data_IF_526015796677
#
_entry.id   IF_526015796677
#
_cell.length_a   1.000
_cell.length_b   1.000
_cell.length_c   1.000
_cell.angle_alpha   90.00
_cell.angle_beta   90.00
_cell.angle_gamma   90.00
#
_symmetry.space_group_name_H-M   'P 1'
#
loop_
_entity.id
_entity.type
_entity.pdbx_description
1 polymer ?
#
# COMPACT_ATOMS: atom_id res chain seq x y z
N UNK A 1 -39.31 -37.26 -26.47
CA UNK A 1 -39.26 -36.01 -26.92
C UNK A 1 -39.50 -34.67 -25.96
N UNK A 2 -38.22 -34.26 -25.75
CA UNK A 2 -37.40 -33.86 -25.57
C UNK A 2 -36.60 -33.09 -24.48
N UNK A 3 -35.46 -33.65 -24.00
CA UNK A 3 -33.95 -33.23 -23.75
C UNK A 3 -33.93 -31.88 -22.36
N UNK A 4 -33.42 -32.08 -21.74
CA UNK A 4 -32.09 -31.50 -21.51
C UNK A 4 -31.96 -30.22 -20.64
N UNK A 5 -31.13 -30.01 -20.10
CA UNK A 5 -30.37 -28.67 -19.07
C UNK A 5 -30.96 -27.66 -18.70
N UNK A 6 -30.97 -27.17 -17.33
CA UNK A 6 -29.59 -26.99 -16.88
C UNK A 6 -29.46 -26.76 -15.82
N UNK A 7 -30.04 -27.64 -14.60
CA UNK A 7 -29.24 -27.30 -13.37
C UNK A 7 -27.98 -26.86 -13.07
N UNK A 8 -27.55 -25.18 -12.41
CA UNK A 8 -26.31 -24.58 -13.17
C UNK A 8 -26.04 -24.43 -11.14
N UNK A 9 -25.78 -25.18 -11.08
CA UNK A 9 -24.56 -24.97 -9.96
C UNK A 9 -24.04 -24.06 -9.74
N UNK A 10 -24.75 -23.00 -8.60
CA UNK A 10 -23.70 -22.16 -8.39
C UNK A 10 -22.24 -22.91 -7.55
N UNK A 11 -21.28 -22.92 -8.73
CA UNK A 11 -20.14 -23.10 -7.86
C UNK A 11 -19.68 -21.84 -6.73
N UNK A 12 -19.80 -21.91 -5.71
CA UNK A 12 -19.18 -21.13 -4.39
C UNK A 12 -17.90 -21.39 -4.76
N UNK A 13 -17.11 -20.67 -4.97
CA UNK A 13 -15.78 -20.59 -5.38
C UNK A 13 -15.30 -20.53 -3.63
N UNK A 14 -15.80 -21.33 -2.98
CA UNK A 14 -14.87 -21.35 -1.79
C UNK A 14 -13.50 -21.60 -1.58
N UNK A 15 -13.08 -19.94 -1.67
CA UNK A 15 -11.45 -19.90 -1.49
C UNK A 15 -11.17 -20.50 -0.11
N UNK A 16 -10.89 -21.24 0.06
CA UNK A 16 -10.36 -21.94 1.23
C UNK A 16 -9.21 -21.66 1.22
N UNK A 17 -8.76 -20.26 1.77
CA UNK A 17 -7.89 -19.28 2.02
C UNK A 17 -7.13 -19.55 3.50
N UNK A 18 -5.87 -20.64 3.58
CA UNK A 18 -5.90 -20.74 4.88
C UNK A 18 -5.36 -19.59 6.25
N UNK A 19 -5.82 -20.25 7.06
CA UNK A 19 -6.33 -19.36 8.39
C UNK A 19 -5.15 -18.48 8.89
N UNK A 20 -4.32 -19.71 8.47
CA UNK A 20 -2.64 -18.88 8.48
C UNK A 20 -2.35 -17.98 7.03
N UNK A 21 -1.71 -17.12 6.96
CA UNK A 21 -1.34 -16.14 5.86
C UNK A 21 0.57 -15.83 6.08
N UNK A 22 1.63 -15.70 5.74
CA UNK A 22 3.28 -15.08 6.06
C UNK A 22 3.00 -13.65 6.36
N UNK A 23 1.65 -13.01 5.55
CA UNK A 23 1.75 -11.52 5.66
C UNK A 23 0.07 -11.22 5.74
N UNK A 24 0.15 -10.04 6.95
CA UNK A 24 -0.98 -9.32 7.11
C UNK A 24 -0.57 -7.95 7.21
N UNK A 25 -1.01 -7.29 6.00
CA UNK A 25 -0.56 -5.75 6.13
C UNK A 25 -1.87 -5.12 6.38
N UNK A 26 -2.10 -3.96 7.40
CA UNK A 26 -3.21 -3.26 7.83
C UNK A 26 -2.87 -1.28 7.03
N UNK A 27 -3.35 -1.36 7.03
CA UNK A 27 -3.73 0.35 6.38
C UNK A 27 -4.61 0.63 5.05
N UNK A 28 -4.73 1.67 5.19
CA UNK A 28 -5.65 2.63 4.11
C UNK A 28 -4.31 2.57 2.61
N UNK A 29 -5.45 1.97 1.56
CA UNK A 29 -5.14 2.65 0.17
C UNK A 29 -6.16 3.32 -0.05
N UNK A 30 -5.77 4.45 -0.89
CA UNK A 30 -6.16 5.50 -1.88
C UNK A 30 -6.02 5.34 -3.15
N UNK A 31 -7.06 5.58 -3.86
CA UNK A 31 -6.95 6.01 -5.58
C UNK A 31 -5.89 7.26 -5.67
N UNK A 32 -5.00 6.86 -6.30
CA UNK A 32 -4.16 8.26 -7.24
C UNK A 32 -4.56 8.44 -8.76
N UNK A 33 -4.23 10.20 -8.54
CA UNK A 33 -4.86 10.40 -10.22
C UNK A 33 -3.31 11.24 -10.31
N UNK A 34 -2.72 10.40 -11.51
CA UNK A 34 -1.42 10.69 -12.05
C UNK A 34 -1.76 11.91 -13.59
N UNK A 35 -1.10 13.05 -13.83
CA UNK A 35 -1.62 13.94 -14.98
C UNK A 35 -1.15 13.08 -15.93
N UNK A 36 -1.55 13.10 -17.17
CA UNK A 36 -1.32 12.45 -18.21
C UNK A 36 -0.05 13.67 -19.32
N UNK A 37 0.06 14.53 -18.52
CA UNK A 37 1.17 15.38 -18.79
C UNK A 37 2.02 16.22 -17.77
N UNK A 38 2.94 17.06 -17.63
CA UNK A 38 3.77 17.78 -16.92
C UNK A 38 3.01 18.42 -17.00
N UNK A 39 2.93 19.13 -15.36
CA UNK A 39 2.65 20.96 -14.99
C UNK A 39 1.75 20.49 -13.41
N UNK A 40 1.16 22.00 -13.21
CA UNK A 40 0.94 21.93 -11.73
C UNK A 40 -1.00 21.46 -12.33
N UNK A 41 -1.62 20.78 -10.80
CA UNK A 41 -2.69 20.17 -10.25
C UNK A 41 -3.59 21.00 -11.59
N UNK A 42 -3.69 22.45 -11.36
CA UNK A 42 -4.54 23.54 -11.79
C UNK A 42 -4.14 23.52 -13.36
N UNK A 43 -3.17 23.23 -14.06
CA UNK A 43 -3.26 23.55 -15.78
C UNK A 43 -3.38 21.80 -16.38
N UNK A 44 -3.61 20.85 -15.59
CA UNK A 44 -3.38 19.76 -16.78
C UNK A 44 -5.34 19.11 -16.55
N UNK A 45 -5.47 19.21 -17.85
CA UNK A 45 -7.10 18.24 -18.28
C UNK A 45 -7.36 17.25 -18.01
N UNK A 46 -6.54 16.27 -17.72
CA UNK A 46 -7.01 15.13 -17.79
C UNK A 46 -5.81 13.99 -16.39
N UNK A 47 -6.49 13.32 -16.37
CA UNK A 47 -5.61 11.93 -15.24
C UNK A 47 -5.42 10.74 -15.40
N UNK A 48 -4.42 9.97 -15.37
CA UNK A 48 -4.58 8.37 -15.38
C UNK A 48 -4.86 8.04 -13.64
N UNK A 49 -5.74 6.73 -13.51
CA UNK A 49 -5.87 6.49 -12.23
C UNK A 49 -4.99 5.17 -11.85
N UNK A 50 -4.56 5.53 -10.32
CA UNK A 50 -4.10 4.15 -10.44
C UNK A 50 -3.77 4.04 -8.36
N UNK A 51 -3.01 3.46 -8.07
CA UNK A 51 -3.56 2.81 -6.18
C UNK A 51 -2.07 3.23 -6.09
N UNK A 52 -2.34 3.45 -4.78
CA UNK A 52 -1.77 3.86 -3.75
C UNK A 52 -1.39 3.86 -2.25
N UNK A 53 -0.82 3.02 -1.81
CA UNK A 53 -1.16 2.87 0.17
C UNK A 53 0.17 1.99 0.38
N UNK A 54 1.08 2.53 2.02
CA UNK A 54 1.96 2.08 1.93
C UNK A 54 1.85 0.26 2.26
N UNK A 55 1.16 0.26 2.78
CA UNK A 55 0.80 -1.41 3.33
C UNK A 55 0.41 -2.54 2.14
N UNK A 56 -0.59 -1.49 1.40
CA UNK A 56 -0.75 -2.24 0.09
C UNK A 56 0.23 -2.63 -1.01
N UNK A 57 1.28 -1.85 -1.01
CA UNK A 57 2.48 -1.23 -1.85
C UNK A 57 3.50 -2.83 -1.38
N UNK A 58 3.44 -2.85 -0.03
CA UNK A 58 4.19 -4.09 0.53
C UNK A 58 3.72 -5.11 0.44
N UNK A 59 2.28 -5.50 0.63
CA UNK A 59 1.58 -6.29 0.53
C UNK A 59 1.26 -7.18 -1.06
N UNK A 60 1.17 -6.29 -2.40
CA UNK A 60 1.74 -6.48 -3.73
C UNK A 60 3.48 -6.67 -4.02
N UNK A 61 3.79 -6.39 -3.25
CA UNK A 61 5.33 -6.53 -3.29
C UNK A 61 5.59 -8.25 -3.28
N UNK A 62 5.22 -8.28 -2.05
CA UNK A 62 5.30 -9.64 -1.37
C UNK A 62 4.81 -11.19 -2.24
N UNK A 63 3.69 -10.64 -2.15
CA UNK A 63 2.38 -11.55 -3.14
C UNK A 63 3.35 -12.14 -4.61
N UNK A 64 3.98 -10.97 -5.02
CA UNK A 64 4.62 -11.06 -6.11
C UNK A 64 5.82 -11.52 -6.08
N UNK A 65 6.37 -11.43 -4.57
CA UNK A 65 7.86 -12.52 -4.37
C UNK A 65 6.85 -14.05 -3.82
N UNK A 66 5.92 -14.50 -4.08
CA UNK A 66 5.48 -15.99 -3.83
C UNK A 66 4.95 -15.95 -2.27
N UNK A 67 4.46 -14.75 -1.17
CA UNK A 67 4.27 -15.10 0.00
C UNK A 67 2.55 -14.86 0.25
N UNK A 68 2.10 -15.72 1.23
CA UNK A 68 0.74 -15.75 1.07
C UNK A 68 0.42 -14.25 1.84
N UNK A 69 -0.11 -12.81 1.79
CA UNK A 69 -0.60 -11.79 2.10
C UNK A 69 -1.69 -11.51 2.07
N UNK A 70 -2.23 -11.13 3.24
CA UNK A 70 -3.69 -10.79 3.46
C UNK A 70 -3.72 -8.85 3.52
N UNK A 71 -4.61 -8.56 3.06
CA UNK A 71 -4.45 -6.44 3.11
C UNK A 71 -5.78 -6.76 3.54
N UNK A 72 -5.74 -5.88 5.33
CA UNK A 72 -6.73 -6.00 5.91
C UNK A 72 -6.80 -3.83 6.05
N UNK A 73 -7.84 -3.77 5.80
CA UNK A 73 -8.10 -2.28 5.31
C UNK A 73 -9.75 -2.04 5.11
N UNK A 74 -10.09 -0.70 5.06
CA UNK A 74 -11.85 -0.71 4.97
C UNK A 74 -11.85 0.78 3.67
N UNK A 75 -12.55 0.16 2.80
CA UNK A 75 -12.93 1.40 1.77
C UNK A 75 -14.70 1.54 1.49
N UNK A 76 -14.47 2.98 0.70
CA UNK A 76 -16.17 3.21 0.55
C UNK A 76 -16.99 1.69 -0.63
N UNK A 77 -18.17 2.09 -0.47
CA UNK A 77 -18.98 1.09 -1.55
C UNK A 77 -19.08 2.18 -2.33
N UNK A 78 -18.34 2.34 -3.37
CA UNK A 78 -17.93 3.45 -4.31
C UNK A 78 -17.03 2.47 -5.41
N UNK A 79 -17.06 3.18 -6.96
CA UNK A 79 -16.45 2.44 -7.72
C UNK A 79 -14.40 2.69 -7.52
N UNK A 80 -14.29 3.71 -6.90
CA UNK A 80 -13.12 3.64 -5.94
C UNK A 80 -12.30 2.47 -5.37
N UNK A 81 -13.21 2.09 -4.31
CA UNK A 81 -13.09 1.17 -3.42
C UNK A 81 -12.86 -0.21 -4.09
N UNK A 82 -13.79 -0.10 -5.29
CA UNK A 82 -13.98 -1.48 -6.23
C UNK A 82 -12.68 -1.41 -7.12
N UNK A 83 -12.24 -0.44 -7.74
CA UNK A 83 -11.16 -0.42 -7.95
C UNK A 83 -9.59 -0.81 -7.47
N UNK A 84 -9.97 -0.08 -6.11
CA UNK A 84 -8.69 -0.66 -4.94
C UNK A 84 -8.93 -1.97 -4.60
N UNK A 85 -10.16 -2.97 -4.55
CA UNK A 85 -10.06 -4.07 -4.31
C UNK A 85 -9.95 -4.98 -5.12
N UNK A 86 -10.27 -4.85 -6.43
CA UNK A 86 -9.78 -5.53 -7.78
C UNK A 86 -8.33 -5.45 -7.81
N UNK A 87 -7.99 -4.12 -7.84
CA UNK A 87 -6.16 -4.04 -8.54
C UNK A 87 -5.49 -5.11 -7.70
N UNK A 88 -5.85 -4.63 -6.16
CA UNK A 88 -4.82 -5.31 -5.09
C UNK A 88 -5.15 -6.65 -5.43
N UNK A 89 -6.12 -7.16 -5.29
CA UNK A 89 -6.89 -8.56 -5.25
C UNK A 89 -5.90 -9.29 -6.65
N UNK A 90 -5.77 -8.51 -7.79
CA UNK A 90 -5.03 -8.86 -8.90
C UNK A 90 -4.06 -9.48 -8.70
N UNK A 91 -2.55 -8.86 -7.93
CA UNK A 91 -1.11 -9.26 -7.27
C UNK A 91 -1.60 -10.68 -6.69
N UNK A 92 -2.47 -11.21 -6.46
CA UNK A 92 -2.47 -12.33 -5.36
C UNK A 92 -2.76 -11.99 -3.91
N UNK A 93 -3.19 -10.85 -3.54
CA UNK A 93 -3.53 -10.48 -2.51
C UNK A 93 -5.16 -11.18 -2.06
N UNK A 94 -5.14 -11.81 -0.64
CA UNK A 94 -6.30 -11.69 0.00
C UNK A 94 -6.70 -10.25 0.66
N UNK A 95 -8.11 -10.09 -0.03
CA UNK A 95 -9.07 -9.60 0.01
C UNK A 95 -10.28 -9.64 0.96
N UNK A 96 -10.53 -10.55 1.40
CA UNK A 96 -11.24 -10.74 2.18
C UNK A 96 -11.57 -9.77 3.19
N UNK A 97 -10.78 -9.33 3.89
CA UNK A 97 -10.77 -8.93 5.32
C UNK A 97 -10.84 -7.14 4.81
N UNK A 98 -11.50 -7.20 3.75
CA UNK A 98 -11.43 -5.76 3.54
C UNK A 98 -12.82 -5.04 3.60
N UNK A 99 -13.16 -4.11 4.34
CA UNK A 99 -15.07 -3.79 4.66
C UNK A 99 -15.15 -2.80 3.84
N UNK A 100 -16.76 -2.87 3.59
CA UNK A 100 -16.77 -1.80 2.62
C UNK A 100 -18.11 -0.97 3.51
N UNK A 101 -17.64 0.22 3.25
CA UNK A 101 -18.10 1.26 3.94
C UNK A 101 -19.56 1.69 2.97
N UNK A 102 -21.07 2.02 3.39
CA UNK A 102 -21.78 2.20 2.56
C UNK A 102 -21.98 4.60 3.17
N UNK A 103 -21.03 4.62 4.06
CA UNK A 103 -21.44 5.80 4.55
C UNK A 103 -20.52 6.60 4.38
N UNK A 104 -18.90 6.17 4.00
CA UNK A 104 -17.87 7.10 4.19
C UNK A 104 -16.91 6.21 2.94
N UNK A 105 -16.62 7.70 2.08
CA UNK A 105 -15.57 7.42 0.50
C UNK A 105 -14.25 6.97 0.74
N UNK A 106 -14.49 6.35 -0.67
CA UNK A 106 -12.50 5.80 -0.62
C UNK A 106 -11.57 7.05 -0.62
N UNK A 107 -10.61 6.77 0.23
CA UNK A 107 -9.76 7.79 -0.09
C UNK A 107 -9.22 8.53 -1.58
N UNK A 108 -8.71 9.60 -2.15
CA UNK A 108 -8.38 9.62 -3.28
C UNK A 108 -7.00 10.88 -3.05
N UNK A 109 -6.38 10.92 -3.98
CA UNK A 109 -4.67 12.14 -3.99
C UNK A 109 -4.75 12.07 -5.33
N UNK A 110 -4.28 12.92 -5.61
CA UNK A 110 -3.58 13.80 -7.19
C UNK A 110 -1.86 14.34 -6.55
N UNK A 111 -1.25 14.08 -7.73
CA UNK A 111 0.17 14.30 -7.79
C UNK A 111 0.88 15.13 -9.23
N UNK A 112 1.29 15.29 -8.73
CA UNK A 112 2.28 15.59 -10.29
C UNK A 112 3.26 14.91 -10.22
N UNK A 113 3.34 15.14 -12.07
CA UNK A 113 4.24 14.09 -12.53
C UNK A 113 5.82 14.88 -12.46
N UNK A 114 6.69 14.59 -11.78
CA UNK A 114 7.77 15.30 -11.51
C UNK A 114 8.47 14.74 -10.29
N UNK A 115 10.08 15.09 -10.69
CA UNK A 115 10.99 14.71 -9.52
C UNK A 115 10.73 15.59 -7.95
N UNK A 116 10.14 14.94 -6.99
CA UNK A 116 10.48 15.73 -5.55
C UNK A 116 10.98 16.49 -5.53
N UNK A 117 12.02 16.67 -6.34
CA UNK A 117 13.17 18.17 -6.46
C UNK A 117 12.64 19.66 -7.15
N UNK A 118 11.64 19.36 -7.63
CA UNK A 118 11.91 20.33 -8.37
C UNK A 118 10.32 21.01 -7.57
N UNK A 119 10.18 22.73 -7.20
CA UNK A 119 8.67 23.55 -6.92
C UNK A 119 7.52 23.56 -7.36
N UNK A 120 7.62 22.14 -8.52
CA UNK A 120 5.92 21.64 -8.96
C UNK A 120 6.11 20.30 -8.34
N UNK A 121 6.71 19.92 -7.68
CA UNK A 121 6.29 18.72 -7.16
C UNK A 121 4.73 19.05 -5.69
N UNK A 122 3.75 18.99 -6.04
CA UNK A 122 2.16 18.96 -5.86
C UNK A 122 1.25 17.62 -5.20
N UNK A 123 1.05 17.79 -4.62
CA UNK A 123 0.17 16.22 -3.54
C UNK A 123 -0.82 16.51 -2.69
N UNK A 124 -1.91 16.45 -3.20
CA UNK A 124 -3.43 17.01 -2.61
C UNK A 124 -4.59 15.76 -2.58
N UNK A 125 -4.48 15.36 -0.96
CA UNK A 125 -5.21 14.63 -0.12
C UNK A 125 -6.34 15.14 -0.47
N UNK A 126 -7.39 14.16 -0.17
CA UNK A 126 -8.78 13.96 -0.02
C UNK A 126 -8.92 12.84 0.90
N UNK A 127 -8.61 12.58 1.83
CA UNK A 127 -8.82 11.32 2.49
C UNK A 127 -9.73 11.50 4.02
N UNK A 128 -9.80 13.12 4.57
CA UNK A 128 -10.66 13.02 5.32
C UNK A 128 -12.01 12.96 5.90
N UNK A 129 -11.79 12.05 6.63
CA UNK A 129 -13.32 10.89 6.73
C UNK A 129 -13.27 9.78 5.56
N UNK A 130 -12.79 9.41 5.01
CA UNK A 130 -12.72 8.32 4.47
C UNK A 130 -12.65 6.69 5.25
N UNK A 131 -13.46 5.57 4.27
CA UNK A 131 -13.98 4.86 5.13
C UNK A 131 -12.50 4.27 5.76
N UNK A 132 -11.31 4.17 5.50
CA UNK A 132 -10.14 3.87 5.95
C UNK A 132 -9.82 4.12 7.47
N UNK A 133 -10.11 5.54 7.54
CA UNK A 133 -10.31 6.54 8.80
C UNK A 133 -11.43 5.91 10.14
N UNK A 134 -11.99 5.16 9.62
CA UNK A 134 -12.99 4.42 10.56
C UNK A 134 -12.73 3.33 11.20
N UNK A 135 -11.32 2.62 10.99
CA UNK A 135 -11.06 1.81 11.43
C UNK A 135 -10.58 1.62 12.96
N UNK A 136 -10.97 0.05 13.80
CA UNK A 136 -10.87 0.94 15.38
C UNK A 136 -10.21 -0.74 15.52
N UNK A 137 -10.35 -0.92 17.43
CA UNK A 137 -10.23 -2.61 17.82
C UNK A 137 -11.29 -3.10 18.06
N UNK A 138 -12.63 -2.38 17.64
CA UNK A 138 -13.80 -3.54 17.63
C UNK A 138 -14.15 -4.22 16.10
N UNK A 139 -13.67 -3.72 14.93
CA UNK A 139 -14.35 -3.80 13.73
C UNK A 139 -13.11 -4.55 12.89
N UNK A 140 -12.01 -4.68 13.50
CA UNK A 140 -10.46 -5.06 12.66
C UNK A 140 -10.15 -6.80 13.46
N UNK A 141 -10.67 -7.38 11.85
CA UNK A 141 -9.87 -8.53 12.41
C UNK A 141 -9.20 -9.15 11.06
N UNK A 142 -7.73 -9.19 11.87
CA UNK A 142 -6.42 -9.84 11.20
C UNK A 142 -6.35 -10.88 11.14
N UNK A 143 -7.05 -12.37 11.09
CA UNK A 143 -7.01 -13.42 11.37
C UNK A 143 -5.65 -14.00 12.04
N UNK A 144 -4.70 -15.00 11.46
CA UNK A 144 -3.68 -15.78 11.63
C UNK A 144 -2.57 -15.17 11.03
N UNK A 145 -1.20 -14.34 11.42
CA UNK A 145 -0.06 -14.14 10.48
C UNK A 145 0.95 -14.79 11.20
N UNK A 146 2.21 -14.70 10.07
CA UNK A 146 3.30 -14.53 10.85
C UNK A 146 4.07 -13.47 10.86
N UNK A 147 3.48 -12.73 10.47
CA UNK A 147 3.99 -11.02 10.36
C UNK A 147 2.98 -10.41 10.29
N UNK A 148 2.69 -9.32 10.77
CA UNK A 148 1.96 -7.67 11.06
C UNK A 148 2.36 -6.90 10.70
N UNK A 149 2.21 -6.61 9.19
CA UNK A 149 2.84 -5.17 8.89
C UNK A 149 2.20 -3.95 8.64
N UNK A 150 2.11 -2.85 9.58
CA UNK A 150 1.76 -1.76 9.77
C UNK A 150 3.14 -0.41 9.54
N UNK A 151 1.74 1.00 9.65
CA UNK A 151 2.78 1.89 9.61
C UNK A 151 2.41 3.37 9.84
N UNK A 152 3.11 4.29 10.08
CA UNK A 152 2.69 5.55 11.34
C UNK A 152 1.54 6.30 10.43
N UNK A 153 1.49 5.93 9.04
CA UNK A 153 0.07 6.74 8.00
C UNK A 153 -0.99 6.21 8.87
N UNK A 154 -1.14 4.76 9.17
CA UNK A 154 -2.78 4.52 9.60
C UNK A 154 -2.84 5.35 11.06
N UNK A 155 -1.87 5.41 11.92
CA UNK A 155 -2.07 5.89 13.05
C UNK A 155 -2.89 7.27 13.22
N UNK A 156 -2.36 8.05 12.13
CA UNK A 156 -2.31 9.46 11.65
C UNK A 156 -3.89 9.25 11.43
N UNK A 157 -4.64 8.82 10.89
CA UNK A 157 -5.97 8.92 10.42
C UNK A 157 -6.90 9.41 11.29
N UNK A 158 -6.68 9.01 12.51
CA UNK A 158 -7.76 9.42 13.57
C UNK A 158 -7.52 8.65 14.84
N UNK A 159 -8.20 9.27 15.83
CA UNK A 159 -8.19 8.44 17.35
C UNK A 159 -8.26 6.72 17.32
N UNK A 160 -9.56 6.77 16.62
CA UNK A 160 -9.41 5.07 16.28
C UNK A 160 -8.39 4.09 16.23
N UNK A 161 -8.16 4.88 14.41
CA UNK A 161 -7.12 4.21 14.04
C UNK A 161 -5.72 4.24 15.35
N UNK A 162 -5.35 5.09 15.70
CA UNK A 162 -4.23 5.80 16.82
C UNK A 162 -4.45 4.06 17.85
N UNK A 163 -5.81 4.00 18.67
CA UNK A 163 -6.46 2.75 19.62
C UNK A 163 -5.82 1.85 19.27
N UNK A 164 -6.28 1.41 17.82
CA UNK A 164 -5.72 0.26 16.65
C UNK A 164 -4.09 -0.07 17.09
N UNK A 165 -3.75 0.85 16.11
CA UNK A 165 -2.08 0.88 16.25
C UNK A 165 -1.40 0.14 17.47
N UNK A 166 -1.83 1.03 18.63
CA UNK A 166 -1.21 0.98 20.22
C UNK A 166 -1.42 -0.33 20.60
N UNK A 167 -2.73 -0.79 20.27
CA UNK A 167 -2.89 -2.12 20.32
C UNK A 167 -2.49 -3.19 19.79
N UNK A 168 -2.16 -3.31 18.49
CA UNK A 168 -1.05 -4.17 17.82
C UNK A 168 -0.15 -3.85 17.47
N UNK A 169 0.50 -2.79 17.88
CA UNK A 169 1.89 -2.62 18.36
C UNK A 169 2.22 -3.52 19.86
N UNK A 170 1.46 -2.99 20.82
CA UNK A 170 2.37 -3.63 22.38
C UNK A 170 2.65 -4.75 21.91
N UNK A 171 3.54 -4.96 22.88
CA UNK A 171 4.15 -6.41 23.64
C UNK A 171 3.40 -7.13 23.95
N UNK A 172 2.89 -8.46 23.18
CA UNK A 172 2.26 -9.67 24.28
C UNK A 172 2.44 -10.56 23.62
N UNK A 173 2.48 -11.80 24.53
CA UNK A 173 2.55 -13.13 24.08
C UNK A 173 2.03 -13.81 23.51
N UNK A 174 2.48 -14.21 21.84
CA UNK A 174 1.70 -14.80 20.98
C UNK A 174 1.08 -13.80 19.95
N UNK A 175 1.45 -12.69 20.10
CA UNK A 175 1.82 -12.03 18.70
C UNK A 175 2.18 -12.12 17.53
N UNK A 176 1.86 -12.12 16.42
CA UNK A 176 2.69 -12.22 15.09
C UNK A 176 3.90 -10.95 15.26
N UNK A 177 5.18 -11.76 15.02
CA UNK A 177 6.35 -10.49 14.64
C UNK A 177 5.61 -9.48 13.89
N UNK A 178 5.75 -8.28 14.65
CA UNK A 178 5.24 -6.69 13.98
C UNK A 178 6.18 -6.09 13.44
N UNK A 179 5.81 -5.49 12.35
CA UNK A 179 6.85 -4.84 11.13
C UNK A 179 6.18 -3.41 11.09
N UNK A 180 6.94 -2.16 11.42
CA UNK A 180 6.29 -1.47 11.27
C UNK A 180 7.62 -0.29 10.21
N UNK A 181 6.69 0.49 9.65
CA UNK A 181 7.76 1.72 8.99
C UNK A 181 7.08 2.87 9.45
N UNK A 182 7.91 3.84 9.94
CA UNK A 182 7.43 5.24 10.74
C UNK A 182 6.67 6.02 9.77
N UNK A 183 6.96 5.89 8.62
CA UNK A 183 6.31 6.71 7.19
C UNK A 183 5.59 7.85 7.66
N UNK A 184 6.66 8.93 8.66
CA UNK A 184 6.58 10.08 8.64
C UNK A 184 5.85 11.03 7.73
N UNK A 185 4.89 11.62 7.95
CA UNK A 185 3.95 12.72 7.09
C UNK A 185 3.46 13.89 8.01
N UNK A 186 4.11 14.72 8.01
CA UNK A 186 4.16 16.08 9.03
C UNK A 186 2.79 16.58 8.39
N UNK A 187 2.41 16.41 7.09
CA UNK A 187 0.85 17.06 6.91
C UNK A 187 -0.37 16.67 7.17
N UNK A 188 -0.18 15.22 8.09
CA UNK A 188 -1.08 14.44 8.26
C UNK A 188 -1.54 14.49 9.96
N UNK A 189 -0.63 14.98 11.01
CA UNK A 189 -0.57 14.97 11.91
C UNK A 189 -1.35 16.07 12.31
N UNK A 190 -2.21 16.61 13.28
CA UNK A 190 -2.97 17.35 13.40
C UNK A 190 -1.97 18.28 14.47
N UNK A 191 -1.56 17.46 15.13
CA UNK A 191 -0.77 18.00 16.54
C UNK A 191 0.97 17.71 16.49
N UNK A 192 1.14 18.45 17.08
CA UNK A 192 3.21 18.33 17.42
C UNK A 192 3.33 17.30 18.25
N UNK A 193 2.34 15.99 18.60
CA UNK A 193 2.55 14.69 19.25
C UNK A 193 2.71 13.59 18.33
N UNK A 194 3.18 13.92 17.07
CA UNK A 194 2.69 13.10 16.02
C UNK A 194 4.48 12.10 15.66
N UNK A 195 5.23 13.04 16.06
CA UNK A 195 6.67 12.34 16.46
C UNK A 195 6.89 11.61 17.90
N UNK A 196 6.12 11.93 18.85
CA UNK A 196 6.16 11.20 19.77
C UNK A 196 5.66 9.71 20.00
N UNK A 197 4.14 9.98 19.29
CA UNK A 197 3.17 8.61 18.72
C UNK A 197 3.85 7.61 18.32
N UNK A 198 4.81 8.33 17.06
CA UNK A 198 5.46 7.68 16.35
C UNK A 198 6.89 6.89 16.25
N UNK A 199 7.07 7.42 17.61
CA UNK A 199 8.68 6.61 18.39
C UNK A 199 8.03 5.48 19.47
N UNK A 200 6.82 6.08 20.08
CA UNK A 200 6.12 4.98 20.89
C UNK A 200 5.95 3.82 20.23
N UNK A 201 4.91 3.75 18.67
CA UNK A 201 4.79 2.80 18.10
C UNK A 201 5.79 1.77 17.63
N UNK A 202 6.80 2.77 17.31
CA UNK A 202 8.23 1.91 16.63
C UNK A 202 8.87 1.09 17.83
N UNK A 203 8.99 1.89 19.09
CA UNK A 203 9.12 1.44 20.30
C UNK A 203 8.78 -0.69 20.64
N UNK A 204 7.41 -0.18 19.96
CA UNK A 204 6.66 -1.64 20.06
C UNK A 204 6.91 -3.16 19.43
N UNK A 205 7.37 -2.46 18.00
CA UNK A 205 7.69 -3.20 16.92
C UNK A 205 8.79 -4.00 16.93
N UNK A 206 8.74 -4.99 16.40
CA UNK A 206 10.17 -6.46 16.39
C UNK A 206 10.83 -5.86 14.71
N UNK A 207 10.06 -5.44 13.96
CA UNK A 207 11.35 -4.98 12.95
C UNK A 207 10.42 -3.83 12.69
N UNK A 208 11.75 -2.72 12.66
CA UNK A 208 11.34 -0.91 12.52
C UNK A 208 11.77 -0.46 11.11
N UNK A 209 11.23 0.23 10.08
CA UNK A 209 11.80 0.61 8.58
C UNK A 209 11.55 2.03 9.01
N UNK A 210 12.59 2.89 8.77
CA UNK A 210 12.84 4.46 8.82
C UNK A 210 13.93 5.38 7.99
N UNK A 211 13.73 6.00 7.73
CA UNK A 211 13.95 7.02 6.66
C UNK A 211 15.26 7.81 7.80
N UNK A 212 16.53 8.04 7.09
CA UNK A 212 17.54 9.05 7.87
C UNK A 212 17.07 10.45 8.20
N UNK A 213 16.12 10.75 6.55
CA UNK A 213 15.68 12.03 6.90
C UNK A 213 14.17 12.16 7.46
N UNK A 214 13.35 11.15 7.64
CA UNK A 214 12.22 10.97 8.41
C UNK A 214 12.57 11.13 10.14
N UNK A 215 13.39 10.58 10.18
CA UNK A 215 14.10 10.55 11.83
C UNK A 215 14.43 11.86 12.47
N UNK A 216 15.40 12.79 11.36
CA UNK A 216 15.54 14.11 11.41
C UNK A 216 14.13 14.74 11.64
N UNK A 217 13.44 14.73 10.37
CA UNK A 217 12.23 15.92 10.34
C UNK A 217 11.52 15.17 11.74
N UNK A 218 11.51 14.12 12.16
CA UNK A 218 10.33 13.57 13.67
C UNK A 218 11.11 13.53 14.97
N UNK A 219 12.49 13.65 14.75
CA UNK A 219 12.83 13.16 16.12
C UNK A 219 14.15 14.04 16.47
N UNK A 220 13.90 14.82 15.63
CA UNK A 220 15.24 16.12 15.29
C UNK A 220 16.82 15.42 15.54
N UNK A 221 16.62 13.76 15.32
CA UNK A 221 18.05 13.05 15.13
C UNK A 221 19.02 12.79 14.28
N UNK A 222 20.02 13.87 14.24
CA UNK A 222 21.48 13.48 13.26
C UNK A 222 22.34 12.69 13.44
N UNK A 223 23.00 12.79 13.13
CA UNK A 223 24.58 11.97 12.97
C UNK A 223 24.54 10.30 12.39
N UNK A 224 23.08 10.47 11.52
CA UNK A 224 23.28 8.93 10.87
C UNK A 224 22.45 7.71 11.45
N UNK A 225 22.42 6.05 10.86
CA UNK A 225 21.80 5.17 11.42
C UNK A 225 22.14 4.51 13.10
N UNK A 226 23.43 5.20 13.38
CA UNK A 226 24.09 4.63 14.42
C UNK A 226 22.69 5.71 15.56
N UNK A 227 23.04 6.87 15.62
CA UNK A 227 22.28 7.76 16.16
C UNK A 227 20.60 7.48 16.73
N UNK A 228 20.17 7.05 14.97
CA UNK A 228 18.63 6.19 15.38
C UNK A 228 18.93 5.26 15.75
N UNK A 229 19.82 3.97 16.08
CA UNK A 229 19.70 2.95 16.43
C UNK A 229 19.69 3.23 17.87
N UNK A 230 20.46 4.23 18.68
CA UNK A 230 20.26 4.49 19.87
C UNK A 230 19.10 5.31 20.74
N UNK A 231 18.72 5.55 19.85
CA UNK A 231 17.20 6.86 20.30
C UNK A 231 16.24 5.01 20.06
N UNK A 232 16.43 3.91 18.94
CA UNK A 232 15.20 3.21 18.72
C UNK A 232 16.16 1.61 19.26
N UNK A 233 16.79 1.55 20.41
CA UNK A 233 17.41 0.02 20.97
C UNK A 233 16.33 -1.06 21.35
N UNK A 234 15.08 -1.12 21.22
CA UNK A 234 13.92 -1.97 20.98
C UNK A 234 13.99 -3.21 19.98
N UNK A 235 13.93 -2.84 18.63
CA UNK A 235 13.21 -3.32 17.80
C UNK A 235 14.77 -4.10 17.78
N UNK A 236 14.21 -5.79 17.32
CA UNK A 236 15.34 -6.51 16.97
C UNK A 236 16.01 -6.46 15.69
N UNK A 237 15.15 -5.63 14.73
CA UNK A 237 16.09 -5.34 13.41
C UNK A 237 15.58 -3.83 13.26
N UNK A 238 16.22 -2.96 13.02
CA UNK A 238 16.48 -1.72 12.80
C UNK A 238 16.72 -1.76 11.18
N UNK A 239 16.23 -0.80 10.55
CA UNK A 239 16.22 -0.74 9.17
C UNK A 239 16.23 0.86 8.79
N UNK A 240 17.41 1.34 8.88
CA UNK A 240 17.24 3.11 8.20
C UNK A 240 17.80 3.02 6.66
N UNK A 241 16.77 3.52 6.56
CA UNK A 241 17.08 4.20 4.89
C UNK A 241 17.57 5.36 4.56
N UNK A 242 18.64 5.15 3.65
CA UNK A 242 19.10 6.59 3.13
C UNK A 242 18.92 6.89 1.50
N UNK A 243 17.81 6.79 1.42
CA UNK A 243 18.11 7.36 -0.20
C UNK A 243 18.90 6.45 -1.16
N UNK A 244 19.24 7.35 -1.94
CA UNK A 244 19.81 6.70 -3.25
C UNK A 244 21.42 6.08 -2.59
N UNK A 245 21.75 6.53 -1.40
CA UNK A 245 22.75 6.03 -0.77
C UNK A 245 22.94 4.66 -0.36
N UNK A 246 21.39 3.73 -0.63
CA UNK A 246 21.04 2.48 -0.11
C UNK A 246 20.13 2.23 1.68
N UNK A 247 21.06 1.58 2.28
CA UNK A 247 19.67 1.31 3.94
C UNK A 247 21.08 0.93 4.83
N UNK A 248 21.19 1.03 5.88
CA UNK A 248 21.80 0.19 6.77
C UNK A 248 20.63 -0.58 7.65
N UNK A 249 21.38 -1.86 8.12
CA UNK A 249 20.37 -2.60 8.90
C UNK A 249 21.84 -3.12 10.20
N UNK A 250 20.18 -2.94 11.46
CA UNK A 250 20.87 -3.44 12.45
C UNK A 250 20.44 -4.55 12.86
N UNK A 251 21.06 -5.14 13.36
CA UNK A 251 19.89 -6.84 14.10
C UNK A 251 20.64 -6.73 15.58
N UNK A 252 19.74 -7.18 16.50
CA UNK A 252 20.20 -7.54 17.50
C UNK A 252 20.22 -9.11 17.80
N UNK A 253 20.82 -9.71 19.03
CA UNK A 253 20.88 -11.00 19.23
C UNK A 253 19.42 -11.53 19.75
N UNK A 254 18.36 -10.60 19.53
CA UNK A 254 16.94 -11.42 19.47
C UNK A 254 16.56 -11.48 18.59
N UNK A 255 16.45 -10.27 17.28
CA UNK A 255 16.50 -10.40 16.01
C UNK A 255 17.34 -11.22 15.34
N UNK A 256 18.51 -12.31 15.64
CA UNK A 256 18.78 -13.05 14.93
C UNK A 256 17.85 -14.60 15.36
N UNK A 257 17.33 -14.53 16.47
CA UNK A 257 16.39 -15.36 16.85
C UNK A 257 14.81 -15.61 16.33
N UNK A 258 14.20 -14.10 15.84
CA UNK A 258 13.26 -14.14 14.83
C UNK A 258 13.58 -14.25 12.90
N UNK A 259 14.84 -14.37 12.73
CA UNK A 259 15.54 -14.61 11.42
C UNK A 259 15.38 -16.50 10.80
N UNK A 260 14.42 -16.45 11.01
CA UNK A 260 14.39 -17.92 10.12
C UNK A 260 15.50 -18.09 8.97
N UNK A 261 16.45 -18.26 8.22
CA UNK A 261 16.84 -18.29 7.21
C UNK A 261 16.21 -19.24 6.42
N UNK A 262 16.13 -18.56 4.98
CA UNK A 262 15.10 -19.32 4.08
C UNK A 262 15.50 -21.20 3.74
N UNK A 263 14.61 -21.50 3.87
CA UNK A 263 15.15 -23.17 3.69
C UNK A 263 15.65 -23.62 2.30
N UNK A 264 16.90 -23.23 2.03
CA UNK A 264 17.98 -23.59 0.89
C UNK A 264 17.53 -22.29 0.20
N UNK A 265 19.22 -22.03 -0.40
CA UNK A 265 19.14 -20.79 -1.03
C UNK A 265 20.34 -19.84 -1.02
N UNK A 266 21.25 -19.52 -1.55
CA UNK A 266 22.50 -18.79 -1.56
C UNK A 266 22.58 -17.52 -1.03
N UNK A 267 23.24 -16.86 0.11
CA UNK A 267 23.59 -15.59 0.39
C UNK A 267 22.76 -14.40 -0.83
N UNK A 268 21.76 -13.79 -0.76
CA UNK A 268 21.34 -12.69 -1.71
C UNK A 268 21.93 -11.22 -1.47
N UNK A 269 23.10 -11.27 -2.10
CA UNK A 269 23.56 -9.82 -2.42
C UNK A 269 22.41 -8.84 -3.22
N UNK A 270 21.78 -8.24 -3.00
CA UNK A 270 20.57 -7.70 -3.88
C UNK A 270 21.37 -6.01 -4.37
N UNK A 271 22.38 -6.00 -5.14
CA UNK A 271 22.08 -4.58 -6.09
C UNK A 271 21.33 -4.25 -6.37
N UNK A 272 21.50 -2.41 -6.39
CA UNK A 272 20.34 -2.26 -7.09
C UNK A 272 19.67 -2.62 -8.57
N UNK A 273 17.62 -3.31 -8.30
CA UNK A 273 17.54 -3.33 -9.63
C UNK A 273 17.34 -2.05 -9.76
N UNK A 274 17.23 -1.85 -11.52
CA UNK A 274 16.90 -0.73 -11.83
C UNK A 274 15.38 -0.32 -11.67
N UNK A 275 15.22 0.69 -10.87
CA UNK A 275 13.79 1.10 -11.15
C UNK A 275 13.60 1.17 -12.47
N UNK A 276 12.83 0.48 -13.54
CA UNK A 276 11.74 0.35 -14.55
C UNK A 276 11.24 2.02 -14.60
N UNK A 277 12.21 3.06 -15.41
CA UNK A 277 11.32 4.15 -15.53
C UNK A 277 9.87 3.95 -16.36
N UNK A 278 9.09 4.85 -15.90
CA UNK A 278 7.98 5.01 -16.63
C UNK A 278 7.85 4.98 -18.34
N UNK A 279 8.64 4.66 -18.93
CA UNK A 279 9.26 4.83 -20.25
C UNK A 279 9.46 3.72 -21.16
N UNK A 280 9.34 2.66 -20.65
CA UNK A 280 9.19 1.06 -21.08
C UNK A 280 8.22 0.82 -22.29
N UNK A 281 7.75 1.01 -23.51
CA UNK A 281 7.34 1.40 -24.61
C UNK A 281 6.40 0.02 -24.69
N UNK A 282 6.28 -0.78 -23.66
CA UNK A 282 5.67 -2.17 -23.61
C UNK A 282 4.52 -2.92 -23.61
N UNK A 283 3.23 -2.31 -24.03
CA UNK A 283 2.11 -2.21 -23.75
C UNK A 283 1.49 -1.89 -25.45
N UNK A 284 1.83 -2.53 -26.53
CA UNK A 284 0.87 -2.03 -27.61
C UNK A 284 -0.45 -2.61 -27.18
N UNK A 285 -1.63 -2.15 -27.52
CA UNK A 285 -2.57 -3.01 -27.41
C UNK A 285 -2.63 -3.12 -28.31
N UNK A 286 -3.42 -4.19 -28.63
CA UNK A 286 -3.77 -5.87 -29.77
C UNK A 286 -4.98 -4.44 -30.78
N UNK A 287 -4.24 -4.01 -31.38
CA UNK A 287 -4.79 -2.98 -33.00
C UNK A 287 -6.24 -4.15 -33.54
N UNK A 288 -7.22 -3.81 -33.83
CA UNK A 288 -8.08 -4.01 -34.32
C UNK A 288 -7.96 -4.37 -35.96
N UNK A 289 -8.04 -5.75 -36.16
CA UNK A 289 -7.68 -6.31 -38.00
C UNK A 289 -8.26 -5.46 -39.50
N UNK A 290 -7.34 -4.74 -40.28
CA UNK A 290 -7.96 -3.76 -41.13
C UNK A 290 -8.13 -4.64 -42.14
N UNK A 291 -8.87 -5.95 -42.46
CA UNK A 291 -8.86 -6.69 -43.78
C UNK A 291 -10.45 -7.13 -43.00
N UNK A 292 -11.31 -6.71 -43.59
CA UNK A 292 -12.82 -7.19 -43.94
C UNK A 292 -13.57 -5.68 -44.85
N UNK A 293 -12.69 -5.55 -46.28
CA UNK A 293 -13.49 -4.44 -47.40
C UNK A 293 -14.78 -5.40 -47.82
N UNK A 294 -15.88 -4.33 -47.74
CA UNK A 294 -17.21 -4.53 -48.50
C UNK A 294 -18.08 -2.90 -48.43
N UNK A 295 -17.69 -2.18 -49.87
CA UNK A 295 -18.47 -1.34 -50.15
C UNK A 295 -19.48 -2.24 -51.28
N UNK A 296 -20.31 -1.68 -51.48
CA UNK A 296 -21.11 0.07 -52.23
C UNK A 296 -22.49 0.37 -51.58
N UNK A 297 -22.92 1.35 -52.32
CA UNK A 297 -22.79 2.50 -53.29
C UNK A 297 -23.73 3.63 -52.29
N UNK A 298 -22.65 5.16 -52.86
CA UNK A 298 -23.61 6.04 -52.52
C UNK A 298 -25.19 6.50 -52.95
N UNK A 299 -25.34 7.16 -52.20
CA UNK A 299 -26.14 8.34 -52.95
C UNK A 299 -26.24 9.69 -51.76
N UNK A 300 -25.87 10.93 -52.34
CA UNK A 300 -25.87 12.13 -52.19
C UNK A 300 -27.30 12.94 -52.18
N UNK A 301 -27.51 13.73 -51.35
CA UNK A 301 -28.81 14.98 -51.49
C UNK A 301 -28.89 15.64 -50.00
N UNK A 302 -28.18 16.85 -50.13
CA UNK A 302 -28.07 18.25 -50.15
C UNK A 302 -29.64 18.98 -48.85
N UNK A 303 -28.87 19.59 -48.06
CA UNK A 303 -28.95 20.73 -47.69
C UNK A 303 -30.03 21.47 -46.96
N UNK A 304 -30.50 22.81 -46.60
CA UNK A 304 -31.16 22.55 -45.25
C UNK A 304 -32.23 24.43 -45.45
N UNK A 305 -33.19 23.84 -44.32
CA UNK A 305 -32.53 25.52 -43.56
C UNK A 305 -32.10 25.57 -42.57
#
# INVERSE_FOLDING_TARGET
MDRHDQDRGATTIVTNAPDLVDVVALGESMVTFLPTRPGRLADVSSFERGIGGAESNVACGLAAAGHSVRWVSRVGADGFGDHLVSTIASYGVDVSAVHRDPSRPTGVYFRTAGDRGTDAHEVAYYRAGSAASAMSTADVDLGTSRVLHLSGITAALSDSCLELMRKLTAPREGRPLVSFDVNHRSGLWRDADGPRVLLELARGADVVFVGEDEAEEAWEVTGGPSSIRELLPEPGVLVVKQGATGATAFVSAAGECGLVAPRGGAAYRHGPAPLRSADDPGVQGVAPDPRRGGTPSARASETPP
#
